data_IF_401730077932
#
_entry.id   IF_401730077932
#
_cell.length_a   1.000
_cell.length_b   1.000
_cell.length_c   1.000
_cell.angle_alpha   90.00
_cell.angle_beta   90.00
_cell.angle_gamma   90.00
#
_symmetry.space_group_name_H-M   'P 1'
#
loop_
_entity.id
_entity.type
_entity.pdbx_description
1 polymer ?
#
# COMPACT_ATOMS: atom_id res chain seq x y z
N UNK A 1 4.14 -5.34 24.22
CA UNK A 1 3.36 -4.37 23.20
C UNK A 1 3.67 -5.08 21.84
N UNK A 2 2.80 -6.08 21.23
CA UNK A 2 3.25 -7.14 20.47
C UNK A 2 1.76 -7.39 19.23
N UNK A 3 0.96 -5.82 18.65
CA UNK A 3 0.08 -5.64 18.20
C UNK A 3 0.00 -7.02 17.31
N UNK A 4 -1.32 -7.80 17.00
CA UNK A 4 -1.52 -8.54 15.87
C UNK A 4 -1.82 -8.06 14.93
N UNK A 5 -0.62 -7.68 13.98
CA UNK A 5 -0.81 -6.60 12.78
C UNK A 5 -0.26 -8.28 11.89
N UNK A 6 -1.74 -8.79 11.33
CA UNK A 6 -2.40 -9.54 10.63
C UNK A 6 -1.63 -9.81 9.05
N UNK A 7 -1.27 -10.93 9.03
CA UNK A 7 -0.70 -11.25 7.43
C UNK A 7 -0.83 -10.18 6.18
N UNK A 8 -1.49 -9.83 5.74
CA UNK A 8 -1.63 -8.81 5.10
C UNK A 8 0.02 -7.49 4.95
N UNK A 9 0.28 -7.24 6.17
CA UNK A 9 1.62 -6.60 5.87
C UNK A 9 2.74 -7.14 5.70
N UNK A 10 2.63 -8.16 5.96
CA UNK A 10 4.27 -9.25 5.54
C UNK A 10 4.87 -8.86 4.19
N UNK A 11 3.38 -9.56 2.88
CA UNK A 11 4.07 -9.45 1.93
C UNK A 11 3.69 -8.49 0.89
N UNK A 12 3.17 -7.37 1.91
CA UNK A 12 3.05 -5.81 1.05
C UNK A 12 4.52 -4.97 1.81
N UNK A 13 5.35 -5.30 2.95
CA UNK A 13 6.50 -4.94 3.40
C UNK A 13 8.03 -5.47 2.80
N UNK A 14 7.16 -7.42 2.13
CA UNK A 14 8.43 -7.61 1.58
C UNK A 14 8.30 -6.99 0.47
N UNK A 15 7.28 -7.07 -0.25
CA UNK A 15 7.40 -5.93 -2.01
C UNK A 15 7.74 -4.14 -1.75
N UNK A 16 7.66 -3.66 -0.93
CA UNK A 16 7.86 -2.58 -0.32
C UNK A 16 9.47 -2.35 -0.41
N UNK A 17 10.00 -3.06 0.18
CA UNK A 17 11.63 -3.52 0.68
C UNK A 17 11.94 -4.04 -0.85
N UNK A 18 11.56 -4.64 -1.54
CA UNK A 18 12.36 -4.88 -2.89
C UNK A 18 12.36 -3.77 -3.96
N UNK A 19 10.45 -3.20 -3.66
CA UNK A 19 10.74 -1.65 -4.91
C UNK A 19 11.85 -0.86 -4.39
N UNK A 20 12.05 -0.66 -3.12
CA UNK A 20 13.17 0.23 -2.76
C UNK A 20 14.29 0.19 -2.90
N UNK A 21 14.50 -1.56 -3.17
CA UNK A 21 16.07 -1.72 -3.38
C UNK A 21 16.29 -1.66 -4.68
N UNK A 22 15.29 -2.24 -5.28
CA UNK A 22 15.79 -2.13 -7.30
C UNK A 22 15.44 0.00 -7.48
N UNK A 23 15.03 0.58 -6.62
CA UNK A 23 14.87 1.78 -6.84
C UNK A 23 16.48 2.30 -6.15
N UNK A 24 17.33 2.13 -5.88
CA UNK A 24 18.45 2.83 -5.02
C UNK A 24 19.77 1.50 -5.78
N UNK A 25 19.54 0.62 -6.19
CA UNK A 25 20.15 0.01 -7.16
C UNK A 25 21.15 0.56 -8.13
N UNK A 26 22.37 0.64 -8.43
CA UNK A 26 22.71 1.13 -9.36
C UNK A 26 23.17 0.12 -10.39
N UNK A 27 23.37 -0.13 -11.72
CA UNK A 27 21.92 1.20 -12.08
C UNK A 27 20.25 1.10 -11.23
N UNK A 28 19.56 1.96 -11.04
CA UNK A 28 18.31 2.33 -10.76
C UNK A 28 17.01 1.08 -11.68
N UNK A 29 16.45 0.04 -11.19
CA UNK A 29 15.94 -1.16 -12.02
C UNK A 29 14.33 -0.86 -11.69
N UNK A 30 13.95 0.62 -12.34
CA UNK A 30 12.59 1.14 -12.25
C UNK A 30 11.57 0.21 -13.13
N UNK A 31 11.62 -0.52 -13.68
CA UNK A 31 10.74 -1.24 -14.30
C UNK A 31 10.63 -2.37 -12.94
N UNK A 32 11.74 -3.02 -13.16
CA UNK A 32 11.44 -3.68 -11.61
C UNK A 32 10.91 -3.63 -10.30
N UNK A 33 11.12 -2.51 -10.18
CA UNK A 33 10.26 -1.73 -9.05
C UNK A 33 8.75 -1.66 -9.82
N UNK A 34 8.20 -1.15 -10.52
CA UNK A 34 7.18 -0.89 -10.87
C UNK A 34 6.47 -2.05 -11.09
N UNK A 35 7.18 -3.41 -10.88
CA UNK A 35 6.72 -4.56 -11.18
C UNK A 35 6.66 -5.08 -9.38
N UNK A 36 6.89 -5.22 -8.79
CA UNK A 36 7.19 -4.84 -7.45
C UNK A 36 5.78 -4.46 -6.81
N UNK A 37 5.45 -3.45 -7.17
CA UNK A 37 4.23 -2.53 -6.55
C UNK A 37 3.02 -2.90 -7.75
N UNK A 38 3.17 -3.76 -8.76
CA UNK A 38 2.00 -4.02 -9.55
C UNK A 38 1.62 -5.38 -8.96
N UNK A 39 2.43 -6.38 -8.42
CA UNK A 39 2.38 -7.50 -7.85
C UNK A 39 1.28 -7.41 -6.20
N UNK A 40 1.65 -6.33 -5.57
CA UNK A 40 0.40 -6.08 -4.76
C UNK A 40 -0.54 -6.36 -5.15
N UNK A 41 -1.18 -5.57 -6.31
CA UNK A 41 -2.63 -5.79 -6.58
C UNK A 41 -3.15 -7.38 -6.88
N UNK A 42 -2.45 -7.90 -7.04
CA UNK A 42 -2.76 -9.52 -7.30
C UNK A 42 -3.03 -10.23 -6.05
N UNK A 43 -2.80 -9.36 -4.77
CA UNK A 43 -2.89 -10.30 -3.29
C UNK A 43 -4.44 -9.37 -3.07
N UNK A 44 -5.03 -8.56 -3.95
CA UNK A 44 -6.41 -8.06 -3.36
C UNK A 44 -6.24 -7.29 -2.27
N UNK A 45 -5.19 -6.61 -2.24
CA UNK A 45 -5.00 -5.35 -1.18
C UNK A 45 -6.14 -4.93 -0.57
N UNK A 46 -6.67 -4.59 1.06
CA UNK A 46 -7.85 -3.55 1.43
C UNK A 46 -7.11 -1.70 0.07
N UNK A 47 -8.18 -1.24 0.34
CA UNK A 47 -8.66 0.20 -0.43
C UNK A 47 -7.20 0.81 -0.10
N UNK A 48 -6.82 0.99 1.48
CA UNK A 48 -5.70 1.87 1.93
C UNK A 48 -4.54 1.31 1.42
N UNK A 49 -4.15 -0.10 1.19
CA UNK A 49 -3.05 -0.03 0.83
C UNK A 49 -2.82 -0.01 -0.86
N UNK A 50 -4.10 -0.28 -1.47
CA UNK A 50 -4.23 0.29 -2.82
C UNK A 50 -3.81 1.31 -3.07
N UNK A 51 -4.45 2.48 -2.64
CA UNK A 51 -4.65 3.56 -2.74
C UNK A 51 -2.92 4.11 -2.46
N UNK A 52 -2.55 3.80 -1.24
CA UNK A 52 -0.91 4.26 -1.49
C UNK A 52 0.30 3.32 -2.09
N UNK A 53 -0.11 2.50 -2.62
CA UNK A 53 0.29 2.01 -4.11
C UNK A 53 0.07 2.41 -4.92
N UNK A 54 -1.17 2.87 -5.62
CA UNK A 54 -1.33 3.55 -6.50
C UNK A 54 -0.47 4.93 -6.22
N UNK A 55 -0.65 5.66 -5.49
CA UNK A 55 0.43 6.78 -4.67
C UNK A 55 1.79 6.76 -5.27
N UNK A 56 2.44 5.56 -5.11
CA UNK A 56 3.76 5.60 -5.08
C UNK A 56 4.48 5.11 -6.55
N UNK A 57 3.07 4.48 -7.27
CA UNK A 57 3.93 3.97 -8.22
C UNK A 57 3.53 5.26 -9.54
N UNK A 58 2.56 5.62 -9.38
CA UNK A 58 2.40 7.09 -9.77
C UNK A 58 3.48 8.35 -9.72
N UNK A 59 4.21 8.32 -8.62
CA UNK A 59 5.54 8.96 -8.61
C UNK A 59 6.48 8.59 -9.36
N UNK A 60 6.45 6.91 -8.83
CA UNK A 60 7.53 6.81 -9.84
C UNK A 60 7.68 6.50 -11.01
N UNK A 61 6.56 6.57 -11.73
CA UNK A 61 6.39 6.84 -13.05
C UNK A 61 6.91 8.26 -13.70
N UNK A 62 6.31 8.79 -12.78
CA UNK A 62 6.56 10.56 -13.08
C UNK A 62 7.57 10.70 -12.75
N UNK A 63 8.73 10.94 -12.58
CA UNK A 63 9.92 10.61 -12.13
C UNK A 63 10.78 10.21 -12.87
N UNK A 64 10.68 8.84 -12.87
CA UNK A 64 11.90 7.96 -13.57
C UNK A 64 11.50 7.46 -15.40
N UNK A 65 10.36 7.59 -15.47
CA UNK A 65 9.67 7.06 -16.84
C UNK A 65 9.42 8.40 -17.47
N UNK A 66 9.19 7.96 -19.11
CA UNK A 66 8.63 9.22 -20.00
C UNK A 66 7.09 8.96 -20.34
N UNK A 67 6.20 7.57 -19.45
CA UNK A 67 5.02 7.61 -19.27
C UNK A 67 3.82 8.38 -18.63
N UNK A 68 4.12 9.75 -18.46
CA UNK A 68 2.80 11.03 -18.27
C UNK A 68 1.42 10.06 -17.83
N UNK A 69 1.24 9.74 -18.92
CA UNK A 69 -0.37 9.28 -19.06
C UNK A 69 -0.98 7.72 -17.94
N UNK A 70 0.28 7.57 -18.37
CA UNK A 70 -0.17 6.15 -17.31
C UNK A 70 0.40 6.91 -15.39
N UNK A 71 1.49 7.41 -15.34
CA UNK A 71 1.21 8.09 -14.12
C UNK A 71 0.24 8.71 -13.58
N UNK A 72 -0.25 9.54 -14.36
CA UNK A 72 -1.79 10.54 -13.99
C UNK A 72 -2.79 9.48 -13.74
N UNK A 73 -2.73 8.73 -14.78
CA UNK A 73 -4.03 7.33 -14.58
C UNK A 73 -4.01 6.81 -13.22
N UNK A 74 -2.78 6.00 -12.61
CA UNK A 74 -2.21 6.11 -11.02
C UNK A 74 -2.87 6.90 -10.29
N UNK A 75 -2.14 7.81 -10.59
CA UNK A 75 -2.00 9.18 -9.10
C UNK A 75 -4.15 9.41 -9.05
N UNK A 76 -4.99 9.61 -10.33
CA UNK A 76 -5.98 9.52 -9.99
C UNK A 76 -6.70 8.84 -9.07
N UNK A 77 -6.30 7.25 -9.76
CA UNK A 77 -7.30 6.41 -9.40
C UNK A 77 -6.58 6.33 -7.53
N UNK A 78 -5.26 6.69 -6.83
CA UNK A 78 -5.03 6.90 -5.89
C UNK A 78 -5.80 8.01 -5.27
N UNK A 79 -6.23 9.26 -5.74
CA UNK A 79 -6.91 9.89 -5.06
C UNK A 79 -8.79 9.72 -4.93
N UNK A 80 -9.27 8.89 -5.99
CA UNK A 80 -10.52 8.49 -5.84
C UNK A 80 -10.46 7.19 -4.58
N UNK A 81 -9.66 6.23 -4.62
CA UNK A 81 -9.14 5.51 -3.80
C UNK A 81 -9.26 6.06 -2.22
N UNK A 82 -8.43 6.83 -2.06
CA UNK A 82 -8.18 7.83 -0.92
C UNK A 82 -9.60 8.57 -0.52
N UNK A 83 -10.35 9.36 -1.39
CA UNK A 83 -11.70 9.55 -1.21
C UNK A 83 -12.70 8.87 -1.16
N UNK A 84 -12.94 7.56 -1.26
CA UNK A 84 -14.06 7.38 -0.72
C UNK A 84 -13.18 5.95 0.39
N UNK A 85 -12.47 6.18 1.17
CA UNK A 85 -11.57 5.53 2.64
C UNK A 85 -11.89 6.55 3.35
N UNK A 86 -13.09 7.38 3.46
CA UNK A 86 -13.32 8.00 4.34
C UNK A 86 -14.28 7.83 5.85
N UNK A 87 -14.82 6.71 5.57
CA UNK A 87 -15.13 6.01 6.97
C UNK A 87 -14.98 4.87 7.15
N UNK A 88 -14.10 4.57 7.61
CA UNK A 88 -14.19 3.08 8.61
C UNK A 88 -12.73 3.47 9.38
N UNK A 89 -12.36 4.27 9.84
CA UNK A 89 -11.46 4.60 11.51
C UNK A 89 -12.55 3.73 12.11
N UNK A 90 -12.18 2.78 12.87
CA UNK A 90 -12.47 1.46 13.61
C UNK A 90 -13.73 2.15 14.84
N UNK A 91 -14.65 2.11 14.58
CA UNK A 91 -15.61 1.98 15.69
C UNK A 91 -15.60 0.84 16.52
N UNK A 92 -14.61 1.40 17.94
CA UNK A 92 -14.63 0.23 18.84
C UNK A 92 -15.53 -0.56 19.39
N UNK A 93 -14.85 -1.32 19.23
CA UNK A 93 -15.84 -3.06 20.27
C UNK A 93 -15.15 -2.93 21.74
N UNK A 94 -16.20 -2.26 22.63
CA UNK A 94 -16.11 -2.91 23.82
C UNK A 94 -16.80 -3.91 24.33
N UNK A 95 -15.49 -5.10 24.47
CA UNK A 95 -16.09 -6.02 25.12
C UNK A 95 -16.50 -5.69 26.67
N UNK A 96 -17.06 -5.62 27.62
CA UNK A 96 -17.04 -5.68 29.24
C UNK A 96 -17.21 -7.25 28.92
N UNK A 97 -15.88 -7.91 29.65
CA UNK A 97 -16.02 -8.77 30.57
C UNK A 97 -15.70 -8.31 32.35
N UNK A 98 -17.11 -8.07 32.84
CA UNK A 98 -17.26 -8.58 34.83
C UNK A 98 -16.74 -9.76 34.92
N UNK A 99 -15.71 -9.47 36.14
CA UNK A 99 -15.12 -10.15 36.92
C UNK A 99 -16.11 -9.90 38.52
N UNK A 100 -17.16 -10.52 37.63
CA UNK A 100 -17.86 -10.93 39.80
C UNK A 100 -17.12 -12.06 40.44
N UNK A 101 -16.23 -11.72 41.21
CA UNK A 101 -16.30 -12.75 42.54
C UNK A 101 -16.12 -14.09 42.18
N UNK A 102 -14.70 -14.48 43.18
CA UNK A 102 -14.25 -14.91 44.48
C UNK A 102 -13.65 -14.80 44.97
#
# INVERSE_FOLDING_TARGET
>A
MASNVESPERWYLALLGFAEHFRTSSPPKIRLCVHCLQAVFQFKPPQRIEARTHLQLGSVLYHHTKNSDLARSHLEKAVREVSSGKERGCRGEGTGVGHRRR
#
